data_IF_180235274847
#
_entry.id   IF_180235274847
#
_cell.length_a   1.000
_cell.length_b   1.000
_cell.length_c   1.000
_cell.angle_alpha   90.00
_cell.angle_beta   90.00
_cell.angle_gamma   90.00
#
_symmetry.space_group_name_H-M   'P 1'
#
loop_
_entity.id
_entity.type
_entity.pdbx_description
1 polymer ?
#
# COMPACT_ATOMS: atom_id res chain seq x y z
N UNK A 1 14.76 -13.11 -20.23
CA UNK A 1 14.28 -12.64 -19.45
C UNK A 1 12.69 -13.36 -19.66
N UNK A 2 11.80 -13.54 -18.79
CA UNK A 2 10.58 -13.44 -19.24
C UNK A 2 9.67 -12.73 -19.59
N UNK A 3 8.59 -12.56 -20.33
CA UNK A 3 7.66 -11.39 -20.28
C UNK A 3 6.57 -11.42 -19.08
N UNK A 4 6.56 -12.35 -18.50
CA UNK A 4 5.59 -12.53 -17.52
C UNK A 4 7.14 -12.03 -16.43
N UNK A 5 7.84 -12.35 -15.89
CA UNK A 5 8.98 -11.69 -14.91
C UNK A 5 9.01 -10.39 -15.12
N UNK A 6 9.31 -9.69 -16.27
CA UNK A 6 9.17 -8.19 -16.38
C UNK A 6 8.21 -7.65 -16.07
N UNK A 7 6.72 -8.09 -16.22
CA UNK A 7 5.74 -7.60 -15.88
C UNK A 7 5.60 -7.85 -14.12
N UNK A 8 6.04 -9.10 -13.94
CA UNK A 8 5.63 -8.91 -12.25
C UNK A 8 6.73 -7.77 -11.51
N UNK A 9 7.85 -7.75 -12.12
CA UNK A 9 9.33 -7.02 -11.38
C UNK A 9 8.68 -5.37 -11.91
N UNK A 10 7.95 -5.26 -12.62
CA UNK A 10 7.40 -3.99 -13.03
C UNK A 10 6.32 -3.68 -11.81
N UNK A 11 5.05 -4.15 -11.60
CA UNK A 11 4.44 -4.14 -10.72
C UNK A 11 4.72 -3.66 -9.24
N UNK A 12 5.80 -4.70 -8.92
CA UNK A 12 6.60 -5.13 -8.01
C UNK A 12 7.05 -3.69 -7.56
N UNK A 13 7.67 -2.99 -8.74
CA UNK A 13 8.80 -1.65 -8.55
C UNK A 13 7.94 -0.41 -7.95
N UNK A 14 6.58 -0.42 -9.30
CA UNK A 14 5.67 0.41 -9.13
C UNK A 14 4.83 0.59 -7.50
N UNK A 15 4.65 -0.44 -6.70
CA UNK A 15 4.54 -0.57 -5.90
C UNK A 15 5.29 -0.13 -4.62
N UNK A 16 6.74 -0.81 -4.64
CA UNK A 16 7.64 -0.13 -4.06
C UNK A 16 7.95 1.42 -3.91
N UNK A 17 7.90 1.51 -4.91
CA UNK A 17 8.35 3.21 -5.10
C UNK A 17 6.90 3.98 -4.67
N UNK A 18 5.66 4.02 -5.46
CA UNK A 18 4.50 5.15 -4.94
C UNK A 18 4.20 4.81 -3.33
N UNK A 19 4.34 3.37 -2.17
CA UNK A 19 4.13 3.13 -1.20
C UNK A 19 5.16 4.12 -0.38
N UNK A 20 6.38 4.39 -0.93
CA UNK A 20 7.32 5.06 -0.38
C UNK A 20 6.61 6.34 -0.61
N UNK A 21 7.03 6.78 -1.45
CA UNK A 21 6.14 8.32 -1.70
C UNK A 21 4.90 8.40 -0.82
N UNK A 22 4.11 7.40 -0.91
CA UNK A 22 3.10 7.54 -0.02
C UNK A 22 3.21 7.97 1.17
N UNK A 23 4.02 7.10 1.51
CA UNK A 23 4.19 7.34 3.63
C UNK A 23 5.15 8.40 3.71
N UNK A 24 6.12 8.99 2.54
CA UNK A 24 6.28 10.58 3.01
C UNK A 24 5.39 11.35 2.51
N UNK A 25 4.69 10.96 2.12
CA UNK A 25 3.46 12.06 1.95
C UNK A 25 2.54 12.28 3.18
N UNK A 26 2.51 11.27 3.92
CA UNK A 26 1.26 11.64 4.65
C UNK A 26 2.29 12.15 6.11
N UNK A 27 3.58 11.51 6.42
CA UNK A 27 4.04 11.71 7.22
C UNK A 27 5.15 12.90 7.27
N UNK A 28 5.47 13.30 8.66
CA UNK A 28 6.14 14.49 8.73
C UNK A 28 7.20 13.93 8.62
N UNK A 29 8.35 14.23 7.62
CA UNK A 29 9.98 13.92 7.56
C UNK A 29 10.91 14.50 8.53
N UNK A 30 11.55 13.94 9.47
CA UNK A 30 12.30 14.37 10.30
C UNK A 30 13.91 15.13 9.34
N UNK A 31 14.37 14.51 8.06
CA UNK A 31 14.94 14.60 7.23
C UNK A 31 14.26 15.36 6.01
N UNK A 32 15.60 16.71 5.76
CA UNK A 32 14.98 17.37 4.19
C UNK A 32 14.89 16.41 3.10
N UNK A 33 14.50 16.45 1.67
CA UNK A 33 14.79 15.83 0.61
C UNK A 33 15.54 14.78 0.37
N UNK A 34 16.65 15.09 0.40
CA UNK A 34 17.78 14.02 0.56
C UNK A 34 17.45 12.38 1.66
N UNK A 35 16.94 12.77 2.68
CA UNK A 35 16.93 12.02 3.61
C UNK A 35 15.49 11.04 3.03
N UNK A 36 14.38 11.46 2.03
CA UNK A 36 13.51 10.85 1.79
C UNK A 36 13.51 10.24 0.50
N UNK A 37 14.58 10.52 -0.02
CA UNK A 37 14.91 9.95 -1.19
C UNK A 37 15.90 8.45 -0.86
N UNK A 38 16.73 8.55 0.11
CA UNK A 38 17.47 7.69 0.60
C UNK A 38 16.90 6.80 1.24
N UNK A 39 15.48 6.61 1.84
CA UNK A 39 14.58 6.04 2.73
C UNK A 39 14.04 5.16 1.12
N UNK A 40 13.39 5.92 0.36
CA UNK A 40 12.51 5.22 -0.72
C UNK A 40 13.60 4.44 -1.25
N UNK A 41 14.83 4.90 -1.14
CA UNK A 41 15.71 3.79 -2.27
C UNK A 41 15.64 2.57 -0.92
N UNK A 42 16.30 2.54 -0.10
CA UNK A 42 16.25 1.61 0.76
C UNK A 42 14.83 0.52 0.59
N UNK A 43 14.10 1.00 0.81
CA UNK A 43 12.86 0.92 0.41
C UNK A 43 12.33 -0.18 -0.39
N UNK A 44 12.66 0.07 -1.78
CA UNK A 44 12.74 0.04 -3.12
C UNK A 44 14.18 -1.23 -3.24
N UNK A 45 15.44 -0.87 -2.80
CA UNK A 45 15.79 -2.19 -2.91
C UNK A 45 16.14 -3.23 -1.71
N UNK A 46 15.48 -3.28 -0.85
CA UNK A 46 14.83 -4.13 0.12
C UNK A 46 13.61 -5.41 -0.46
N UNK A 47 12.48 -4.48 -1.15
CA UNK A 47 11.80 -4.94 -1.36
C UNK A 47 12.01 -6.04 -2.49
N UNK A 48 12.40 -5.18 -3.51
CA UNK A 48 13.02 -6.15 -4.82
C UNK A 48 13.74 -7.12 -4.52
N UNK A 49 14.75 -7.16 -3.52
CA UNK A 49 15.77 -8.18 -3.45
C UNK A 49 15.13 -8.83 -2.79
N UNK A 50 14.33 -8.50 -1.80
CA UNK A 50 13.06 -9.17 -1.20
C UNK A 50 12.39 -10.44 -1.71
N UNK A 51 11.72 -10.07 -3.07
CA UNK A 51 10.44 -10.86 -3.83
C UNK A 51 11.57 -11.26 -4.78
N UNK A 52 12.50 -10.97 -5.68
CA UNK A 52 13.16 -11.27 -6.77
C UNK A 52 13.59 -12.60 -6.94
N UNK A 53 13.71 -13.44 -6.08
CA UNK A 53 14.14 -14.82 -5.87
C UNK A 53 12.53 -15.51 -6.20
N UNK A 54 11.27 -15.08 -5.64
CA UNK A 54 9.92 -15.73 -5.58
C UNK A 54 9.40 -14.95 -6.74
N UNK A 55 9.74 -14.67 -7.63
CA UNK A 55 9.37 -13.73 -8.60
C UNK A 55 10.06 -14.73 -9.98
N UNK A 56 11.29 -15.51 -9.52
CA UNK A 56 11.73 -15.85 -10.97
C UNK A 56 10.99 -17.59 -10.68
N UNK A 57 10.61 -17.92 -9.42
CA UNK A 57 10.03 -18.91 -9.58
C UNK A 57 8.18 -18.90 -9.84
N UNK A 58 8.46 -17.93 -9.82
CA UNK A 58 7.05 -17.42 -10.43
C UNK A 58 5.58 -17.67 -9.10
N UNK A 59 5.87 -17.89 -7.58
CA UNK A 59 4.92 -17.90 -6.47
C UNK A 59 4.96 -16.94 -6.20
N UNK A 60 3.54 -16.31 -7.34
CA UNK A 60 2.90 -14.85 -6.46
C UNK A 60 2.78 -15.14 -5.31
N UNK A 61 1.82 -16.32 -4.18
CA UNK A 61 1.40 -16.42 -3.22
C UNK A 61 2.51 -15.84 -2.19
N UNK A 62 3.97 -16.85 -2.57
CA UNK A 62 5.28 -16.53 -1.98
C UNK A 62 5.51 -14.90 -1.33
N UNK A 63 5.21 -14.49 -2.89
CA UNK A 63 5.48 -13.01 -2.78
C UNK A 63 4.44 -12.39 -1.93
N UNK A 64 3.07 -12.40 -2.18
CA UNK A 64 2.29 -11.67 -1.23
C UNK A 64 2.49 -11.60 0.25
N UNK A 65 2.86 -13.01 0.95
CA UNK A 65 3.53 -13.51 2.12
C UNK A 65 4.67 -12.41 2.52
N UNK A 66 5.84 -12.71 1.55
CA UNK A 66 6.84 -12.20 2.00
C UNK A 66 6.71 -10.48 1.49
N UNK A 67 5.68 -10.19 1.26
CA UNK A 67 5.61 -8.12 1.08
C UNK A 67 5.03 -7.82 2.29
N UNK A 68 4.37 -8.52 2.63
CA UNK A 68 3.35 -8.51 4.28
C UNK A 68 4.73 -8.39 5.19
N UNK A 69 5.50 -9.14 5.03
CA UNK A 69 6.48 -9.46 6.07
C UNK A 69 7.41 -8.41 6.26
N UNK A 70 7.88 -8.10 4.76
CA UNK A 70 8.85 -7.15 4.73
C UNK A 70 8.57 -5.30 4.76
N UNK A 71 6.87 -5.43 4.73
CA UNK A 71 6.33 -4.09 5.11
C UNK A 71 6.41 -3.88 6.59
N UNK A 72 5.81 -5.07 7.25
CA UNK A 72 6.11 -5.16 8.58
C UNK A 72 7.40 -4.21 9.05
N UNK A 73 8.13 -5.27 8.99
CA UNK A 73 10.12 -4.56 8.89
C UNK A 73 10.47 -3.24 8.37
N UNK A 74 9.80 -3.41 7.46
CA UNK A 74 10.21 -1.59 6.85
C UNK A 74 9.61 -0.77 7.71
N UNK A 75 8.35 -0.57 8.39
CA UNK A 75 7.63 0.09 9.19
C UNK A 75 8.19 0.13 10.35
N UNK A 76 8.98 -0.88 10.91
CA UNK A 76 9.32 -0.24 12.06
C UNK A 76 10.94 0.28 11.87
N UNK A 77 11.56 -0.01 10.65
CA UNK A 77 12.89 0.77 10.25
C UNK A 77 13.05 1.51 9.98
N UNK A 78 11.65 1.99 9.52
CA UNK A 78 11.88 3.70 8.83
C UNK A 78 11.30 4.59 10.27
N UNK A 79 11.01 4.51 11.23
CA UNK A 79 10.29 4.88 12.30
C UNK A 79 11.67 5.69 12.80
N UNK A 80 12.82 5.73 12.73
CA UNK A 80 13.48 6.64 12.77
C UNK A 80 13.39 8.31 12.32
N UNK A 81 13.30 8.15 11.20
CA UNK A 81 12.67 8.90 9.69
C UNK A 81 12.16 9.89 9.82
N UNK A 82 10.95 9.28 11.09
CA UNK A 82 10.01 10.75 11.18
C UNK A 82 10.05 11.14 12.14
N UNK A 83 9.43 12.51 12.37
CA UNK A 83 9.32 13.65 13.75
C UNK A 83 7.96 12.98 13.90
N UNK A 84 7.24 12.22 13.62
CA UNK A 84 5.93 12.01 13.81
C UNK A 84 5.95 11.13 15.46
N UNK A 85 5.53 11.67 16.51
CA UNK A 85 5.32 10.49 17.82
C UNK A 85 5.21 8.93 17.06
N UNK A 86 5.61 7.65 18.01
CA UNK A 86 5.49 6.52 17.53
C UNK A 86 4.15 6.12 17.37
N UNK A 87 3.17 6.69 18.11
CA UNK A 87 1.53 6.54 17.48
C UNK A 87 0.89 7.01 16.19
N UNK A 88 1.23 8.46 16.07
CA UNK A 88 0.90 8.76 14.81
C UNK A 88 1.92 8.42 13.66
N UNK A 89 3.28 7.69 14.00
CA UNK A 89 3.69 7.29 13.10
C UNK A 89 3.59 5.53 12.21
N UNK A 90 2.47 5.12 13.23
CA UNK A 90 1.93 3.38 13.58
C UNK A 90 0.38 4.17 12.73
N UNK A 91 -0.33 5.37 12.84
CA UNK A 91 -1.63 5.66 12.24
C UNK A 91 -0.89 5.96 10.49
N UNK A 92 -0.20 6.18 10.01
CA UNK A 92 0.19 6.77 9.19
C UNK A 92 1.25 5.65 8.35
N UNK A 93 1.36 4.81 8.63
CA UNK A 93 1.81 3.25 8.93
C UNK A 93 1.19 2.72 7.94
N UNK A 94 -0.44 2.62 8.94
CA UNK A 94 -0.92 1.50 8.78
C UNK A 94 -2.10 2.20 7.42
N UNK A 95 -2.40 3.62 7.42
CA UNK A 95 -3.40 4.17 6.61
C UNK A 95 -2.32 3.94 4.81
N UNK A 96 -1.31 4.14 5.14
CA UNK A 96 -0.69 3.76 3.83
C UNK A 96 -0.74 2.33 3.77
N UNK A 97 0.05 1.21 4.34
CA UNK A 97 -0.87 0.05 4.19
C UNK A 97 -1.72 -0.33 3.53
N UNK A 98 -3.15 0.29 4.45
CA UNK A 98 -4.59 0.06 3.98
C UNK A 98 -4.75 0.71 2.20
N UNK A 99 -4.02 1.60 1.96
CA UNK A 99 -4.21 2.11 0.77
C UNK A 99 -3.82 1.32 -0.12
N UNK A 100 -2.22 1.25 -0.07
CA UNK A 100 -1.36 0.26 -0.90
C UNK A 100 -2.24 -1.15 -1.29
N UNK A 101 -2.95 -2.07 0.01
CA UNK A 101 -3.82 -3.34 -0.17
C UNK A 101 -5.05 -3.04 -1.32
N UNK A 102 -5.77 -1.54 -1.49
CA UNK A 102 -6.87 -0.98 -1.80
C UNK A 102 -6.22 -0.76 -3.30
N UNK A 103 -4.99 -0.40 -3.62
CA UNK A 103 -4.67 -0.38 -5.05
C UNK A 103 -4.12 -1.17 -5.65
N UNK A 104 -3.80 -2.72 -4.76
CA UNK A 104 -3.41 -4.22 -5.26
C UNK A 104 -4.60 -4.53 -5.94
N UNK A 105 -5.51 -4.62 -5.27
CA UNK A 105 -6.92 -5.08 -5.27
C UNK A 105 -7.49 -4.47 -6.67
N UNK A 106 -7.80 -3.33 -6.74
CA UNK A 106 -8.21 -2.31 -7.66
C UNK A 106 -7.75 -2.34 -9.35
N UNK A 107 -6.31 -2.66 -8.93
CA UNK A 107 -5.52 -2.86 -10.35
C UNK A 107 -5.53 -3.85 -10.63
N UNK A 108 -6.14 -5.19 -9.64
CA UNK A 108 -6.18 -6.34 -10.26
C UNK A 108 -7.20 -6.42 -10.88
N UNK A 109 -8.18 -5.94 -9.90
CA UNK A 109 -9.97 -5.82 -11.29
C UNK A 109 -9.99 -4.57 -12.29
N UNK A 110 -9.10 -3.84 -12.35
CA UNK A 110 -8.93 -3.14 -13.83
C UNK A 110 -7.96 -3.90 -14.52
N UNK A 111 -6.77 -5.00 -14.44
CA UNK A 111 -6.65 -5.51 -15.45
C UNK A 111 -7.27 -6.94 -15.84
N UNK A 112 -8.20 -7.15 -15.21
CA UNK A 112 -8.73 -8.18 -15.16
C UNK A 112 -10.19 -7.79 -16.58
N UNK A 113 -10.53 -6.36 -16.44
CA UNK A 113 -11.59 -5.69 -17.25
C UNK A 113 -10.91 -5.69 -18.45
N UNK A 114 -9.28 -4.79 -18.27
CA UNK A 114 -8.28 -4.54 -19.72
C UNK A 114 -7.97 -5.81 -19.76
N UNK A 115 -7.97 -6.70 -20.48
CA UNK A 115 -6.69 -7.91 -20.14
C UNK A 115 -5.98 -7.69 -21.06
N UNK A 116 -6.45 -7.49 -22.34
CA UNK A 116 -5.14 -6.91 -24.02
C UNK A 116 -4.73 -5.99 -23.92
N UNK A 117 -4.61 -5.28 -22.69
CA UNK A 117 -3.93 -4.38 -22.75
C UNK A 117 -2.19 -4.56 -22.23
N UNK A 118 -0.98 -4.44 -22.49
CA UNK A 118 0.30 -5.15 -22.16
C UNK A 118 0.30 -3.93 -20.60
N UNK A 119 0.65 -4.00 -19.43
CA UNK A 119 1.42 -3.79 -18.65
C UNK A 119 0.19 -3.53 -18.02
N UNK A 120 -1.28 -3.23 -18.14
CA UNK A 120 -2.51 -3.11 -17.41
C UNK A 120 -2.16 -3.16 -15.88
N UNK A 121 -1.99 -3.89 -15.37
CA UNK A 121 -1.58 -4.04 -14.02
C UNK A 121 -1.04 -2.93 -13.05
N UNK A 122 0.55 -2.59 -13.55
CA UNK A 122 1.13 -2.08 -13.23
C UNK A 122 0.96 -0.77 -13.51
N UNK A 123 0.58 -0.37 -14.40
CA UNK A 123 -0.38 0.86 -15.34
C UNK A 123 -0.96 1.44 -14.03
N UNK A 124 -2.26 0.66 -13.81
CA UNK A 124 -3.17 0.78 -12.98
C UNK A 124 -3.01 1.12 -12.02
N UNK A 125 -1.71 0.48 -11.08
CA UNK A 125 -1.19 0.85 -10.01
C UNK A 125 -0.87 2.02 -9.86
N UNK A 126 0.63 2.71 -10.91
CA UNK A 126 0.51 3.83 -10.86
C UNK A 126 -0.22 4.87 -10.76
N UNK A 127 -1.31 4.79 -11.77
CA UNK A 127 -2.13 5.78 -11.87
C UNK A 127 -2.97 6.00 -10.39
N UNK A 128 -3.56 5.10 -10.21
CA UNK A 128 -4.39 4.68 -8.60
C UNK A 128 -3.73 5.12 -7.29
N UNK A 129 -1.94 4.78 -7.22
CA UNK A 129 -1.34 5.76 -6.67
C UNK A 129 -0.92 7.36 -6.66
N UNK A 130 -1.04 7.69 -7.74
CA UNK A 130 -1.02 9.14 -8.02
C UNK A 130 -1.98 9.87 -7.40
N UNK A 131 -3.36 9.58 -7.89
CA UNK A 131 -4.22 9.98 -7.86
C UNK A 131 -4.76 9.86 -6.44
N UNK A 132 -4.37 8.97 -5.52
CA UNK A 132 -4.57 9.00 -3.89
C UNK A 132 -3.26 9.70 -3.48
N UNK A 133 -2.29 9.89 -4.30
CA UNK A 133 -0.71 10.71 -3.40
C UNK A 133 -1.64 12.41 -3.83
N UNK A 134 -2.06 12.62 -4.82
CA UNK A 134 -2.69 13.64 -5.42
C UNK A 134 -3.95 14.07 -4.28
N UNK A 135 -4.62 12.96 -4.21
CA UNK A 135 -6.09 13.65 -2.91
C UNK A 135 -5.59 14.25 -1.85
N UNK A 136 -4.26 13.17 -1.63
CA UNK A 136 -3.78 13.74 -0.03
C UNK A 136 -2.90 14.99 -0.28
N UNK A 137 -2.19 15.39 -1.24
CA UNK A 137 -1.37 16.43 -1.10
C UNK A 137 -2.33 17.87 -1.32
N UNK A 138 -3.54 17.64 -2.16
CA UNK A 138 -4.03 18.53 -2.55
C UNK A 138 -5.71 19.11 -1.44
N UNK A 139 -5.97 17.71 -1.27
CA UNK A 139 -7.51 17.95 -0.30
C UNK A 139 -7.09 17.55 1.14
N UNK A 140 -6.78 16.52 1.54
CA UNK A 140 -7.02 15.59 2.64
C UNK A 140 -6.03 15.75 3.32
N UNK A 141 -4.71 16.25 2.82
CA UNK A 141 -3.33 16.11 3.74
C UNK A 141 -3.81 17.22 5.20
N UNK A 142 -4.36 18.17 5.68
CA UNK A 142 -5.44 19.07 6.50
C UNK A 142 -6.04 18.30 7.56
N UNK A 143 -6.96 17.43 6.67
CA UNK A 143 -8.15 16.50 7.31
C UNK A 143 -7.00 15.37 8.16
N UNK A 144 -6.63 14.64 7.23
CA UNK A 144 -5.94 13.53 7.44
C UNK A 144 -4.87 13.53 8.72
N UNK A 145 -3.96 15.15 8.99
CA UNK A 145 -3.31 15.43 10.54
C UNK A 145 -3.96 15.71 11.16
N UNK A 146 -5.85 16.59 11.32
CA UNK A 146 -6.71 16.43 12.36
C UNK A 146 -6.42 15.23 12.91
N UNK A 147 -6.61 14.04 11.90
CA UNK A 147 -6.95 12.49 12.22
C UNK A 147 -6.12 12.07 12.90
N UNK A 148 -4.22 12.46 12.95
CA UNK A 148 -3.67 11.81 12.94
C UNK A 148 -3.37 12.38 14.31
N UNK A 149 -3.61 13.36 14.93
CA UNK A 149 -3.56 14.04 15.90
C UNK A 149 -4.42 13.54 16.99
N UNK A 150 -5.62 13.34 16.67
CA UNK A 150 -6.66 12.67 17.30
C UNK A 150 -6.96 11.06 17.56
N UNK A 151 -5.95 10.31 16.73
CA UNK A 151 -5.65 8.96 16.47
C UNK A 151 -6.33 8.09 17.54
N UNK A 152 -6.17 8.15 18.87
CA UNK A 152 -6.62 7.24 19.48
C UNK A 152 -8.30 7.15 20.00
N UNK A 153 -9.46 7.79 19.30
CA UNK A 153 -10.91 7.94 19.01
C UNK A 153 -11.20 6.70 17.74
N UNK A 154 -9.98 7.17 16.71
CA UNK A 154 -10.34 6.01 15.74
C UNK A 154 -10.05 5.16 15.29
N UNK A 155 -8.74 4.43 16.56
CA UNK A 155 -7.27 4.02 16.18
C UNK A 155 -8.22 2.52 16.34
N UNK A 156 -9.11 1.28 17.40
CA UNK A 156 -9.33 0.51 16.99
C UNK A 156 -10.06 0.47 15.49
N UNK A 157 -10.77 1.28 15.16
CA UNK A 157 -11.48 1.33 13.55
C UNK A 157 -10.84 1.27 12.28
N UNK A 158 -9.38 1.91 12.55
CA UNK A 158 -8.60 1.60 11.91
C UNK A 158 -7.77 0.58 11.76
N UNK A 159 -7.18 -0.13 12.89
CA UNK A 159 -6.43 -1.40 13.29
C UNK A 159 -7.70 -2.34 12.33
N UNK A 160 -8.79 -2.43 12.93
CA UNK A 160 -9.84 -3.66 12.29
C UNK A 160 -9.57 -3.63 10.39
N UNK A 161 -9.72 -2.63 9.96
CA UNK A 161 -10.42 -2.32 8.67
C UNK A 161 -8.57 -2.52 8.30
N UNK A 162 -7.30 -2.61 9.17
CA UNK A 162 -6.26 -3.07 8.48
C UNK A 162 -6.33 -4.56 8.65
N UNK A 163 -6.94 -5.25 9.52
CA UNK A 163 -6.93 -6.10 9.78
C UNK A 163 -7.97 -7.27 8.57
N UNK A 164 -8.97 -6.42 8.38
CA UNK A 164 -9.92 -7.32 6.98
C UNK A 164 -9.42 -6.82 5.97
N UNK A 165 -8.64 -5.95 5.38
CA UNK A 165 -7.91 -5.84 4.40
C UNK A 165 -6.88 -6.74 4.45
N UNK A 166 -5.89 -6.81 5.05
CA UNK A 166 -4.73 -8.00 4.90
C UNK A 166 -4.86 -9.22 5.18
N UNK A 167 -5.96 -9.60 5.45
CA UNK A 167 -6.42 -11.25 5.94
C UNK A 167 -6.37 -11.90 4.84
N UNK A 168 -7.15 -11.59 3.56
CA UNK A 168 -7.32 -12.30 2.47
C UNK A 168 -5.77 -12.38 1.56
N UNK A 169 -4.64 -11.21 2.28
CA UNK A 169 -2.92 -11.17 1.66
C UNK A 169 -2.52 -12.42 2.35
N UNK A 170 -2.73 -12.79 3.84
CA UNK A 170 -2.05 -13.61 4.96
C UNK A 170 -2.63 -15.25 4.66
N UNK A 171 -3.64 -15.15 5.10
CA UNK A 171 -4.56 -16.59 5.01
C UNK A 171 -4.69 -17.33 3.14
N UNK A 172 -4.54 -16.64 2.06
CA UNK A 172 -4.56 -17.63 0.78
C UNK A 172 -3.33 -18.40 0.57
N UNK A 173 -3.81 -19.86 0.18
CA UNK A 173 -2.74 -20.35 -0.81
C UNK A 173 -2.47 -20.26 -2.16
N UNK A 174 -3.48 -19.22 -2.65
CA UNK A 174 -3.88 -18.81 -3.89
C UNK A 174 -3.98 -17.36 -4.45
N UNK A 175 -3.38 -16.50 -4.15
CA UNK A 175 -3.62 -15.27 -4.20
C UNK A 175 -4.30 -14.75 -5.68
N UNK A 176 -4.08 -15.18 -6.82
CA UNK A 176 -4.96 -15.14 -7.78
C UNK A 176 -6.54 -15.86 -7.70
N UNK A 177 -6.10 -16.75 -7.55
CA UNK A 177 -7.48 -17.56 -7.29
C UNK A 177 -8.55 -16.88 -6.15
N UNK A 178 -7.59 -16.27 -5.19
CA UNK A 178 -8.43 -15.57 -4.03
C UNK A 178 -8.79 -14.25 -4.81
N UNK A 179 -7.85 -13.20 -5.15
CA UNK A 179 -8.81 -12.20 -5.72
C UNK A 179 -9.79 -12.14 -7.08
N UNK A 180 -9.19 -13.60 -7.74
CA UNK A 180 -10.62 -14.13 -8.36
C UNK A 180 -12.21 -14.03 -7.73
N UNK A 181 -12.10 -15.12 -6.97
CA UNK A 181 -13.45 -15.84 -6.76
C UNK A 181 -13.57 -14.87 -5.44
N UNK A 182 -13.24 -14.09 -4.80
CA UNK A 182 -13.96 -12.84 -4.06
C UNK A 182 -13.82 -11.58 -4.29
N UNK A 183 -13.76 -11.39 -5.91
CA UNK A 183 -14.04 -9.89 -6.34
C UNK A 183 -14.79 -9.17 -5.88
N UNK A 184 -16.27 -9.79 -5.69
CA UNK A 184 -17.31 -8.38 -5.22
C UNK A 184 -16.94 -8.24 -3.72
N UNK A 185 -16.82 -9.14 -2.69
CA UNK A 185 -16.78 -9.52 -1.92
C UNK A 185 -15.42 -7.84 -1.22
N UNK A 186 -14.06 -8.57 -1.90
CA UNK A 186 -12.69 -6.90 -1.94
C UNK A 186 -13.67 -5.59 -2.32
N UNK A 187 -14.25 -5.63 -3.26
CA UNK A 187 -15.01 -4.40 -3.37
C UNK A 187 -15.60 -3.67 -2.99
N UNK A 188 -16.32 -4.58 -2.46
CA UNK A 188 -17.56 -4.01 -1.17
C UNK A 188 -16.21 -3.73 0.26
N UNK A 189 -15.18 -4.27 0.69
CA UNK A 189 -14.39 -3.78 1.16
C UNK A 189 -13.77 -2.88 1.35
N UNK A 190 -13.14 -2.71 0.14
CA UNK A 190 -12.31 -1.11 -0.15
C UNK A 190 -13.37 0.01 -0.14
N UNK A 191 -14.61 -0.17 -0.78
CA UNK A 191 -16.05 0.75 -0.54
C UNK A 191 -16.06 1.28 1.17
N UNK A 192 -16.17 -0.01 2.00
CA UNK A 192 -16.34 0.29 3.07
C UNK A 192 -15.44 1.12 3.49
N UNK A 193 -13.80 0.72 3.63
CA UNK A 193 -12.54 1.39 3.96
C UNK A 193 -12.83 3.02 3.44
N UNK A 194 -12.57 3.24 2.52
CA UNK A 194 -12.87 4.51 1.79
C UNK A 194 -14.31 4.97 2.56
N UNK A 195 -15.41 4.90 2.98
CA UNK A 195 -16.71 5.04 3.68
C UNK A 195 -16.03 5.82 4.65
N UNK A 196 -15.49 4.64 5.63
CA UNK A 196 -14.86 4.64 7.09
C UNK A 196 -13.90 6.11 7.19
N UNK A 197 -13.21 6.21 5.93
CA UNK A 197 -11.96 6.94 6.00
C UNK A 197 -12.25 8.34 5.60
N UNK A 198 -13.47 8.23 5.08
CA UNK A 198 -14.26 9.75 4.57
C UNK A 198 -15.04 10.12 5.61
N UNK A 199 -15.45 9.09 6.46
CA UNK A 199 -16.47 9.70 7.47
C UNK A 199 -15.87 10.43 9.12
N UNK A 200 -14.11 9.58 8.71
CA UNK A 200 -13.16 10.42 10.40
C UNK A 200 -13.02 11.77 9.71
N UNK A 201 -12.45 11.69 8.16
CA UNK A 201 -12.16 13.45 7.67
C UNK A 201 -13.23 14.20 7.97
N UNK A 202 -14.67 13.81 7.44
CA UNK A 202 -15.99 14.79 7.77
C UNK A 202 -16.19 15.08 8.95
N UNK A 203 -15.85 14.28 9.80
CA UNK A 203 -16.04 14.55 11.56
C UNK A 203 -14.77 15.22 12.20
N UNK A 204 -14.05 15.64 11.69
CA UNK A 204 -12.53 16.66 12.11
C UNK A 204 -12.70 17.81 11.20
#
# INVERSE_FOLDING_TARGET
MTPDLLNNLLRGSVTAVMNALLLFTLTKSKYGKNGTIVAAVIMFVTDITSTMYLYFNADLTAVSHSNLLTIILLGFLLKPLSKSSTMQWAFSYLTTMNVMMMVVILSFQIGMLLPSIPHIHSLSRLILFLLVIFLFHRYLLPLYRSAEDNWPIFSVLVICLSLMLAYPFYATTDIIATLQSYSQPLLLLVVLVVASYGTIFYSL
#
